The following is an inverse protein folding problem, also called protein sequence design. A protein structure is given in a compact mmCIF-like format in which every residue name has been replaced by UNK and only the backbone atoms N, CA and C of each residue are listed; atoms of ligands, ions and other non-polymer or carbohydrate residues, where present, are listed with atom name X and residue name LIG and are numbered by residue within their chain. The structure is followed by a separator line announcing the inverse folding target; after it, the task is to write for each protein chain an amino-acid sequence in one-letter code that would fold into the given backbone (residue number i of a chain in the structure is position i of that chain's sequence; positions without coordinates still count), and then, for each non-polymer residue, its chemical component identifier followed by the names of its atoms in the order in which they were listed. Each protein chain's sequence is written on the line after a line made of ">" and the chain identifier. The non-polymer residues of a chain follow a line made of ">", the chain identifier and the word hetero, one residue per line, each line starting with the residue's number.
data_IF_294622277824
#
_entry.id   IF_294622277824
#
_cell.length_a   1.000
_cell.length_b   1.000
_cell.length_c   1.000
_cell.angle_alpha   90.00
_cell.angle_beta   90.00
_cell.angle_gamma   90.00
#
_symmetry.space_group_name_H-M   'P 1'
#
loop_
_entity.id
_entity.type
_entity.pdbx_description
1 polymer ?
#
# COMPACT_ATOMS: atom_id res chain seq x y z
N UNK A 1 1.87 -8.96 100.02
CA UNK A 1 0.73 -9.44 99.44
C UNK A 1 0.72 -9.41 98.07
N UNK A 2 0.22 -10.75 97.48
CA UNK A 2 0.16 -11.01 96.24
C UNK A 2 -0.57 -10.19 95.27
N UNK A 3 -0.01 -10.20 94.57
CA UNK A 3 -0.52 -8.55 93.06
C UNK A 3 -1.57 -9.93 92.62
N UNK A 4 -3.14 -8.73 91.94
CA UNK A 4 -3.73 -9.15 91.54
C UNK A 4 -3.86 -7.98 90.16
N UNK A 5 -4.88 -8.43 89.12
CA UNK A 5 -5.18 -8.28 88.47
C UNK A 5 -6.31 -6.40 88.29
N UNK A 6 -6.12 -5.74 88.08
CA UNK A 6 -7.11 -4.93 87.76
C UNK A 6 -7.77 -4.95 86.49
N UNK A 7 -8.83 -4.23 86.17
CA UNK A 7 -9.79 -4.44 85.11
C UNK A 7 -8.82 -4.16 84.03
N UNK A 8 -9.56 -4.99 82.78
CA UNK A 8 -8.85 -4.21 81.07
C UNK A 8 -9.52 -2.92 80.94
N UNK A 9 -8.62 -2.73 80.53
CA UNK A 9 -8.54 -1.11 79.98
C UNK A 9 -9.51 -1.64 78.60
N UNK A 10 -10.30 -0.62 77.93
CA UNK A 10 -10.73 -0.17 76.36
C UNK A 10 -10.09 -0.80 75.98
N UNK A 11 -10.97 -1.42 74.53
CA UNK A 11 -9.49 -1.82 73.16
C UNK A 11 -9.41 -0.93 72.64
N UNK A 12 -8.56 -0.50 72.07
CA UNK A 12 -7.61 0.16 70.65
C UNK A 12 -8.56 0.34 69.81
N UNK A 13 -8.15 1.37 69.14
CA UNK A 13 -8.95 1.46 67.65
C UNK A 13 -8.28 0.14 67.04
N UNK A 14 -9.21 -0.40 65.81
CA UNK A 14 -8.35 -1.57 64.86
C UNK A 14 -7.06 -0.93 64.35
N UNK A 15 -6.29 -1.64 64.19
CA UNK A 15 -4.89 -1.16 63.56
C UNK A 15 -4.96 -1.39 61.91
N UNK A 16 -5.98 -1.82 61.33
CA UNK A 16 -6.03 -1.64 60.19
C UNK A 16 -7.45 -0.94 59.21
N UNK A 17 -7.26 -0.43 58.60
CA UNK A 17 -8.94 -0.09 57.91
C UNK A 17 -9.40 -1.72 56.85
N UNK A 18 -8.40 -1.85 56.42
CA UNK A 18 -9.14 -3.05 55.50
C UNK A 18 -8.01 -4.47 55.94
N UNK A 19 -8.24 -5.39 55.34
CA UNK A 19 -7.21 -6.59 55.78
C UNK A 19 -7.72 -7.07 57.08
N UNK A 20 -7.02 -8.35 57.38
CA UNK A 20 -6.78 -8.42 59.11
C UNK A 20 -6.38 -7.57 60.19
N UNK A 21 -7.41 -6.41 60.83
CA UNK A 21 -7.15 -5.92 61.73
C UNK A 21 -7.05 -6.60 62.99
N UNK A 22 -6.74 -6.21 63.72
CA UNK A 22 -6.30 -6.61 65.15
C UNK A 22 -6.11 -5.40 66.32
N UNK A 23 -6.64 -5.24 67.30
CA UNK A 23 -7.04 -4.30 68.18
C UNK A 23 -6.57 -5.54 69.60
N UNK A 24 -5.83 -4.30 70.32
CA UNK A 24 -4.90 -4.69 71.76
C UNK A 24 -5.71 -4.04 73.05
N UNK A 25 -5.94 -4.46 73.72
CA UNK A 25 -5.71 -3.95 75.66
C UNK A 25 -4.64 -4.44 76.55
N UNK A 26 -4.70 -3.73 77.81
CA UNK A 26 -3.91 -4.03 78.28
C UNK A 26 -5.02 -4.09 79.90
N UNK A 27 -4.04 -4.75 80.58
CA UNK A 27 -4.92 -4.37 82.44
C UNK A 27 -3.33 -4.34 83.39
N UNK A 28 -3.33 -4.04 84.05
CA UNK A 28 -2.59 -3.44 85.03
C UNK A 28 -2.45 -4.28 86.17
N UNK A 29 -1.25 -4.90 86.97
CA UNK A 29 -1.03 -5.65 87.83
C UNK A 29 -1.37 -4.47 88.95
N UNK A 30 -2.40 -3.98 89.30
CA UNK A 30 -2.29 -2.76 90.70
C UNK A 30 -3.94 -2.87 91.16
N UNK A 31 -4.64 -4.00 91.42
CA UNK A 31 -5.67 -4.63 92.24
C UNK A 31 -5.74 -5.74 93.15
N UNK A 32 -4.95 -5.81 94.38
CA UNK A 32 -3.84 -4.65 94.42
C UNK A 32 -2.52 -4.91 93.93
N UNK A 33 -1.88 -4.49 93.72
CA UNK A 33 -0.71 -4.02 93.42
C UNK A 33 0.86 -5.10 94.27
N UNK A 34 1.75 -5.88 94.04
CA UNK A 34 2.40 -6.54 94.55
C UNK A 34 3.21 -5.49 96.07
N UNK A 35 3.52 -6.35 97.08
CA UNK A 35 4.09 -5.97 98.13
C UNK A 35 4.98 -6.51 99.10
N UNK A 36 6.14 -6.04 99.26
CA UNK A 36 7.12 -7.00 99.96
C UNK A 36 7.35 -8.44 99.54
N UNK A 37 7.81 -8.37 98.63
CA UNK A 37 8.52 -9.71 97.62
C UNK A 37 7.41 -10.45 97.13
N UNK A 38 5.86 -9.90 97.12
CA UNK A 38 4.85 -10.56 97.25
C UNK A 38 5.13 -11.14 95.54
N UNK A 39 4.04 -12.14 95.37
CA UNK A 39 4.00 -12.68 93.83
C UNK A 39 3.34 -11.70 93.19
N UNK A 40 4.10 -11.59 91.41
CA UNK A 40 3.43 -11.02 90.31
C UNK A 40 2.29 -11.12 89.91
N UNK A 41 1.18 -10.65 89.70
CA UNK A 41 0.16 -11.19 88.59
C UNK A 41 0.30 -12.20 87.71
N UNK A 42 -0.38 -13.46 87.71
CA UNK A 42 -0.32 -14.74 86.73
C UNK A 42 -1.15 -14.53 85.53
N UNK A 43 -0.22 -14.45 84.39
CA UNK A 43 -0.44 -14.87 82.99
C UNK A 43 -0.31 -13.22 82.37
N UNK A 44 -0.84 -13.14 81.09
CA UNK A 44 -0.13 -12.14 80.24
C UNK A 44 -1.05 -10.73 81.21
N UNK A 45 -0.34 -9.57 80.86
CA UNK A 45 -0.84 -7.99 80.99
C UNK A 45 -1.78 -7.84 79.39
N UNK A 46 -1.19 -8.41 78.49
CA UNK A 46 -1.78 -7.60 77.07
C UNK A 46 -3.33 -8.93 76.36
N UNK A 47 -3.83 -8.44 75.67
CA UNK A 47 -5.03 -9.54 74.96
C UNK A 47 -4.94 -8.64 73.35
N UNK A 48 -5.13 -9.63 72.58
CA UNK A 48 -5.30 -9.34 71.23
C UNK A 48 -6.58 -9.62 70.75
N UNK A 49 -7.31 -9.42 69.82
CA UNK A 49 -8.22 -10.25 69.00
C UNK A 49 -8.71 -9.12 67.93
N UNK A 50 -9.29 -10.08 66.78
CA UNK A 50 -9.51 -10.06 65.46
C UNK A 50 -10.90 -9.09 65.78
N UNK A 51 -10.94 -7.81 65.27
CA UNK A 51 -11.70 -6.66 65.06
C UNK A 51 -12.05 -6.40 63.86
N UNK A 52 -11.85 -6.71 62.86
CA UNK A 52 -12.55 -6.42 61.39
C UNK A 52 -11.72 -7.45 60.94
N UNK A 53 -12.42 -8.20 59.51
CA UNK A 53 -11.78 -9.20 58.36
C UNK A 53 -12.85 -8.25 57.37
N UNK A 54 -11.90 -7.63 56.34
CA UNK A 54 -12.87 -7.00 55.00
C UNK A 54 -11.39 -6.62 53.93
N UNK A 55 -11.63 -7.35 53.10
CA UNK A 55 -10.83 -7.35 51.73
C UNK A 55 -10.45 -5.76 51.12
N UNK A 56 -8.86 -5.62 51.05
CA UNK A 56 -8.28 -4.51 51.15
C UNK A 56 -8.71 -3.85 49.47
N UNK A 57 -8.67 -2.46 48.89
CA UNK A 57 -8.91 -2.53 47.51
C UNK A 57 -7.43 -2.61 47.12
N UNK A 58 -7.65 -3.59 45.52
CA UNK A 58 -6.56 -3.88 44.69
C UNK A 58 -6.52 -2.86 43.65
N UNK A 59 -5.74 -1.95 43.71
CA UNK A 59 -5.62 -1.48 42.20
C UNK A 59 -4.89 -1.85 41.01
N UNK A 60 -5.89 -1.82 39.76
CA UNK A 60 -5.50 -2.75 38.81
C UNK A 60 -4.27 -2.46 38.24
N UNK A 61 -3.51 -3.31 37.67
CA UNK A 61 -2.61 -2.72 37.11
C UNK A 61 -1.90 -3.31 35.52
N UNK A 62 -1.72 -2.93 34.67
CA UNK A 62 -1.40 -3.36 33.28
C UNK A 62 -0.84 -4.59 33.30
N UNK A 63 -1.24 -5.58 32.30
CA UNK A 63 -0.38 -6.37 32.09
C UNK A 63 0.41 -6.24 30.66
N UNK A 64 1.48 -7.32 30.19
CA UNK A 64 2.42 -7.16 29.04
C UNK A 64 1.62 -6.40 28.12
N UNK A 65 1.74 -5.97 27.56
CA UNK A 65 1.16 -5.73 25.82
C UNK A 65 1.55 -6.86 25.11
N UNK A 66 0.30 -7.07 24.51
CA UNK A 66 0.53 -8.52 23.57
C UNK A 66 1.22 -7.99 22.37
N UNK A 67 1.31 -8.98 21.40
CA UNK A 67 2.31 -8.78 20.19
C UNK A 67 1.21 -7.88 19.30
N UNK A 68 2.21 -6.94 18.48
CA UNK A 68 1.87 -6.69 17.36
C UNK A 68 0.36 -7.18 16.33
N UNK A 69 -0.64 -6.89 16.14
CA UNK A 69 -1.42 -7.22 14.81
C UNK A 69 -0.41 -6.93 13.50
N UNK A 70 -1.17 -7.47 12.75
CA UNK A 70 -0.46 -7.75 10.95
C UNK A 70 -0.96 -5.93 10.88
N UNK A 71 0.06 -4.99 9.85
CA UNK A 71 -0.58 -4.06 9.29
C UNK A 71 -1.20 -3.99 8.50
N UNK A 72 -2.14 -2.82 8.18
CA UNK A 72 -3.42 -2.47 7.85
C UNK A 72 -3.14 -2.74 6.13
N UNK A 73 -2.10 -2.43 5.16
CA UNK A 73 -1.65 -2.15 4.21
C UNK A 73 0.34 -3.10 3.94
N UNK A 74 0.26 -4.06 3.18
CA UNK A 74 1.36 -4.49 2.61
C UNK A 74 2.61 -3.42 1.95
N UNK A 75 1.99 -2.10 1.83
CA UNK A 75 3.07 -1.10 0.90
C UNK A 75 1.81 0.28 1.01
N UNK A 76 2.78 1.36 0.81
CA UNK A 76 2.47 2.77 0.84
C UNK A 76 2.05 3.62 2.42
N UNK A 77 2.68 2.52 3.30
CA UNK A 77 2.04 3.07 4.59
C UNK A 77 0.89 2.43 5.43
N UNK A 78 1.06 1.83 6.24
CA UNK A 78 -0.30 1.37 6.73
C UNK A 78 -0.37 1.69 8.37
N UNK A 79 -0.81 0.76 9.06
CA UNK A 79 -0.62 1.25 10.82
C UNK A 79 -1.52 -0.06 11.29
N UNK A 80 -0.40 -0.32 12.40
CA UNK A 80 -0.88 -2.11 13.18
C UNK A 80 -0.81 -1.64 14.43
N UNK A 81 -1.90 -2.47 15.18
CA UNK A 81 -2.09 -2.34 16.91
C UNK A 81 -1.24 -2.86 18.06
N UNK A 82 -1.67 -3.02 18.94
CA UNK A 82 -1.17 -3.56 20.01
C UNK A 82 -1.91 -3.32 21.02
N UNK A 83 -3.12 -3.96 22.07
CA UNK A 83 -3.27 -3.86 22.90
C UNK A 83 -3.00 -4.53 24.30
N UNK A 84 -3.11 -4.16 25.46
CA UNK A 84 -2.99 -4.55 27.08
C UNK A 84 -4.63 -4.24 27.65
N UNK A 85 -4.49 -5.29 28.71
CA UNK A 85 -5.92 -5.49 29.80
C UNK A 85 -5.16 -5.21 31.25
N UNK A 86 -6.45 -4.18 31.62
CA UNK A 86 -6.05 -4.08 33.26
C UNK A 86 -6.07 -5.52 34.14
N UNK A 87 -5.11 -6.46 34.30
CA UNK A 87 -5.51 -7.46 34.84
C UNK A 87 -4.37 -8.11 35.24
N UNK A 88 -2.93 -7.71 35.30
CA UNK A 88 -1.79 -8.43 36.61
C UNK A 88 -1.16 -7.01 37.01
N UNK A 89 -1.46 -7.06 38.73
CA UNK A 89 -3.75 -7.70 38.62
C UNK A 89 -4.64 -6.88 37.96
N UNK A 90 -5.79 -7.37 38.31
CA UNK A 90 -7.29 -6.62 37.67
C UNK A 90 -7.67 -5.97 39.37
N UNK A 91 -8.23 -4.79 38.58
CA UNK A 91 -9.01 -4.33 40.07
C UNK A 91 -9.93 -5.30 40.90
N UNK A 92 -9.55 -4.85 42.17
CA UNK A 92 -10.69 -5.52 43.59
C UNK A 92 -11.08 -4.71 44.17
N UNK A 93 -11.97 -5.01 44.85
CA UNK A 93 -12.66 -4.67 46.41
C UNK A 93 -12.53 -2.84 46.05
N UNK A 94 -12.70 -2.53 44.96
CA UNK A 94 -13.40 -0.65 44.79
C UNK A 94 -11.51 -0.27 44.90
N UNK A 95 -10.72 -1.10 44.12
CA UNK A 95 -9.28 -0.54 43.18
C UNK A 95 -9.42 0.18 42.33
N UNK A 96 -8.71 0.98 42.10
CA UNK A 96 -8.44 1.93 41.40
C UNK A 96 -8.65 1.09 39.57
N UNK A 97 -9.07 1.79 38.70
CA UNK A 97 -8.50 1.17 37.50
C UNK A 97 -7.31 1.46 36.71
N UNK A 98 -6.61 0.88 35.85
CA UNK A 98 -5.34 1.39 34.99
C UNK A 98 -5.64 2.50 34.58
N UNK A 99 -4.69 3.99 34.36
CA UNK A 99 -4.88 4.72 33.93
C UNK A 99 -3.98 4.73 32.47
N UNK A 100 -4.57 5.51 31.22
CA UNK A 100 -3.74 5.32 30.21
C UNK A 100 -4.76 4.52 28.74
N UNK A 101 -4.38 4.73 27.71
CA UNK A 101 -4.91 3.81 26.70
C UNK A 101 -4.69 2.39 27.14
N UNK A 102 -5.64 1.61 26.92
CA UNK A 102 -5.70 0.05 26.42
C UNK A 102 -4.85 -0.45 25.01
N UNK A 103 -4.86 0.31 23.83
CA UNK A 103 -4.66 0.46 22.13
C UNK A 103 -3.26 1.19 22.26
N UNK A 104 -2.35 0.13 21.79
CA UNK A 104 -1.30 1.50 20.80
C UNK A 104 -1.24 0.87 19.56
N UNK A 105 -1.32 2.21 18.65
CA UNK A 105 -0.74 2.46 17.44
C UNK A 105 -0.11 2.55 17.32
N UNK A 106 0.91 1.81 15.42
CA UNK A 106 1.95 2.34 15.16
C UNK A 106 2.04 2.16 13.63
N UNK A 107 3.10 3.11 13.13
CA UNK A 107 3.17 2.99 11.13
C UNK A 107 3.94 1.87 11.14
N UNK A 108 4.16 1.15 10.10
CA UNK A 108 4.21 0.57 9.02
C UNK A 108 4.52 0.14 7.66
N UNK A 109 5.18 -0.32 6.81
CA UNK A 109 5.26 -0.70 5.41
C UNK A 109 5.09 0.27 4.39
N UNK A 110 5.92 1.58 4.96
CA UNK A 110 6.08 2.70 4.52
C UNK A 110 6.59 2.74 2.95
N UNK A 111 6.98 1.53 2.63
CA UNK A 111 7.66 1.36 1.26
C UNK A 111 6.57 2.06 0.51
N UNK A 112 6.73 2.37 -0.95
CA UNK A 112 5.97 2.78 -1.77
C UNK A 112 5.15 1.10 -2.62
N UNK A 113 4.17 1.79 -2.58
CA UNK A 113 2.93 0.40 -3.51
C UNK A 113 3.91 0.05 -5.12
N UNK A 114 3.56 -1.13 -5.60
CA UNK A 114 4.01 -1.38 -6.69
C UNK A 114 2.80 -0.58 -7.71
N UNK A 115 3.50 0.42 -8.90
CA UNK A 115 2.67 0.78 -9.97
C UNK A 115 2.84 0.25 -11.23
N UNK A 116 1.85 -1.01 -11.30
CA UNK A 116 2.31 -1.41 -13.03
C UNK A 116 2.19 -0.58 -14.01
N UNK A 117 2.57 -0.90 -15.19
CA UNK A 117 2.79 -0.02 -16.11
C UNK A 117 1.45 0.03 -17.27
N UNK A 118 1.46 0.85 -17.86
CA UNK A 118 0.23 0.93 -18.79
C UNK A 118 0.17 1.89 -19.98
N UNK A 119 0.06 1.50 -21.03
CA UNK A 119 0.29 1.75 -22.47
C UNK A 119 -0.22 3.42 -22.52
N UNK A 120 0.54 4.58 -22.91
CA UNK A 120 0.39 5.74 -23.16
C UNK A 120 -0.32 5.73 -24.87
N UNK A 121 -1.27 6.67 -25.10
CA UNK A 121 -1.80 6.56 -26.69
C UNK A 121 -0.76 6.29 -27.63
N UNK A 122 -1.11 5.63 -28.51
CA UNK A 122 -0.31 5.48 -29.93
C UNK A 122 -0.29 7.03 -30.39
N UNK A 123 1.17 6.97 -30.72
CA UNK A 123 1.29 8.86 -31.45
C UNK A 123 0.97 8.30 -32.93
N UNK A 124 0.45 9.71 -33.92
CA UNK A 124 -0.08 9.31 -35.19
C UNK A 124 0.87 8.92 -36.30
N UNK A 125 0.32 8.22 -36.91
CA UNK A 125 0.94 7.33 -38.04
C UNK A 125 2.10 7.95 -38.57
N UNK A 126 3.59 7.42 -38.84
CA UNK A 126 4.43 7.56 -39.89
C UNK A 126 4.13 7.80 -41.40
N UNK A 127 4.77 8.36 -41.54
CA UNK A 127 4.37 8.45 -43.60
C UNK A 127 5.04 7.54 -44.22
N UNK A 128 3.99 6.37 -45.13
CA UNK A 128 4.04 5.80 -45.52
C UNK A 128 5.63 5.48 -46.39
N UNK A 129 6.03 4.00 -46.10
CA UNK A 129 7.09 3.75 -47.02
C UNK A 129 7.28 4.06 -48.45
N UNK A 130 6.45 4.00 -49.11
CA UNK A 130 6.11 4.18 -50.37
C UNK A 130 4.97 4.77 -50.82
N UNK A 131 4.81 5.52 -51.79
CA UNK A 131 4.03 6.29 -52.54
C UNK A 131 2.94 5.46 -53.51
N UNK A 132 3.10 4.52 -54.08
CA UNK A 132 2.54 3.21 -54.79
C UNK A 132 3.30 2.10 -54.65
N UNK A 133 2.90 1.34 -55.25
CA UNK A 133 3.12 -0.49 -55.06
C UNK A 133 2.92 -1.01 -54.06
N UNK A 134 2.07 -0.39 -53.17
CA UNK A 134 2.08 -0.96 -51.81
C UNK A 134 3.27 -0.37 -50.69
N UNK A 135 3.00 -0.08 -49.75
CA UNK A 135 3.97 0.12 -48.84
C UNK A 135 3.49 0.15 -47.34
N UNK A 136 4.15 0.21 -46.53
CA UNK A 136 4.42 0.45 -44.88
C UNK A 136 4.15 1.30 -44.08
N UNK A 137 2.92 1.59 -43.32
CA UNK A 137 3.39 2.87 -42.31
C UNK A 137 3.55 2.01 -40.74
N UNK A 138 4.12 3.16 -39.83
CA UNK A 138 3.93 2.63 -38.64
C UNK A 138 3.82 3.45 -37.58
N UNK A 139 3.39 3.16 -36.30
CA UNK A 139 3.42 4.26 -35.11
C UNK A 139 3.65 3.40 -34.00
N UNK A 140 3.92 4.19 -32.69
CA UNK A 140 4.28 3.22 -31.58
C UNK A 140 3.56 4.11 -30.27
N UNK A 141 3.73 3.66 -29.25
CA UNK A 141 3.35 3.79 -27.99
C UNK A 141 4.25 3.50 -27.66
N UNK A 142 4.28 4.25 -25.90
CA UNK A 142 5.37 4.16 -24.85
C UNK A 142 4.85 3.59 -23.83
N UNK A 143 5.18 2.75 -22.51
CA UNK A 143 4.65 2.22 -21.36
C UNK A 143 4.74 3.19 -20.38
N UNK A 144 4.13 4.75 -20.35
CA UNK A 144 3.85 5.55 -19.25
C UNK A 144 2.75 6.14 -19.13
N UNK A 145 1.90 5.76 -18.88
CA UNK A 145 0.51 5.67 -18.78
C UNK A 145 0.10 5.21 -17.40
N UNK A 146 0.19 4.65 -16.45
CA UNK A 146 1.20 5.10 -15.82
C UNK A 146 2.66 4.36 -16.07
N UNK A 147 3.85 5.42 -15.43
CA UNK A 147 4.82 4.54 -16.41
C UNK A 147 5.72 3.20 -14.84
N UNK A 148 5.71 1.84 -15.20
CA UNK A 148 5.65 1.41 -14.44
C UNK A 148 6.78 1.51 -13.15
N UNK A 149 6.89 1.37 -11.74
CA UNK A 149 7.53 2.08 -10.48
C UNK A 149 7.38 1.04 -9.71
N UNK A 150 8.77 1.32 -8.66
CA UNK A 150 8.37 0.28 -7.35
C UNK A 150 8.16 -1.36 -7.73
N UNK A 151 8.59 -1.47 -8.79
CA UNK A 151 8.47 -2.93 -9.20
C UNK A 151 7.21 -3.78 -9.59
N UNK A 152 6.72 -2.51 -9.68
CA UNK A 152 5.54 -2.66 -10.97
C UNK A 152 5.80 -3.38 -12.12
N UNK A 153 4.90 -4.11 -12.61
CA UNK A 153 4.96 -4.42 -14.19
C UNK A 153 5.40 -3.99 -15.28
N UNK A 154 5.87 -4.34 -16.31
CA UNK A 154 5.92 -3.69 -17.40
C UNK A 154 4.68 -3.87 -18.15
N UNK A 155 4.37 -2.81 -19.28
CA UNK A 155 3.37 -3.33 -19.92
C UNK A 155 2.92 -4.31 -21.11
N UNK A 156 2.18 -5.04 -21.42
CA UNK A 156 1.94 -6.37 -22.23
C UNK A 156 1.83 -5.79 -23.23
N UNK A 157 2.11 -6.66 -23.99
CA UNK A 157 1.80 -6.17 -25.95
C UNK A 157 3.64 -5.70 -26.74
N UNK A 158 2.85 -5.18 -27.95
CA UNK A 158 3.93 -4.51 -28.82
C UNK A 158 3.79 -2.84 -28.74
N UNK A 159 4.98 -2.14 -28.46
CA UNK A 159 5.32 -1.13 -28.42
C UNK A 159 4.81 -0.12 -30.17
N UNK A 160 5.00 -1.20 -30.84
CA UNK A 160 4.80 -1.08 -32.55
C UNK A 160 3.68 -1.17 -33.14
N UNK A 161 3.09 -0.34 -34.07
CA UNK A 161 1.88 -1.13 -34.92
C UNK A 161 1.95 -0.58 -36.33
N UNK A 162 2.04 -1.41 -36.98
CA UNK A 162 2.10 -1.74 -38.52
C UNK A 162 1.08 -1.73 -39.13
N UNK A 163 0.80 -0.83 -40.48
CA UNK A 163 -0.52 -0.89 -41.59
C UNK A 163 0.20 -0.59 -42.47
N UNK A 164 -0.35 -1.64 -44.05
CA UNK A 164 -0.20 -1.35 -45.16
C UNK A 164 -0.98 -0.14 -45.34
N UNK A 165 -0.18 0.66 -46.81
CA UNK A 165 -0.63 1.29 -47.09
C UNK A 165 -0.40 1.89 -48.26
N UNK A 166 -0.36 2.84 -49.11
CA UNK A 166 -0.34 3.59 -50.41
C UNK A 166 -0.34 2.05 -51.58
N UNK A 167 -1.33 1.33 -51.28
CA UNK A 167 -1.97 0.10 -52.39
C UNK A 167 -2.15 0.32 -53.53
N UNK A 168 -2.45 1.92 -54.24
CA UNK A 168 -2.73 1.80 -55.57
C UNK A 168 -1.58 1.90 -56.51
N UNK A 169 -1.68 1.43 -57.54
CA UNK A 169 0.04 1.20 -58.26
C UNK A 169 0.57 2.28 -59.07
N UNK A 170 1.93 2.42 -59.20
CA UNK A 170 2.28 3.63 -59.62
C UNK A 170 2.07 3.92 -60.88
N UNK A 171 1.81 5.71 -61.22
CA UNK A 171 2.40 5.74 -62.78
C UNK A 171 3.37 5.20 -63.66
N UNK A 172 2.88 5.00 -64.72
CA UNK A 172 3.96 4.28 -65.81
C UNK A 172 3.76 5.19 -66.85
N UNK A 173 4.81 6.26 -67.00
CA UNK A 173 5.07 7.54 -68.07
C UNK A 173 5.24 6.34 -69.43
N UNK A 174 4.21 6.88 -70.46
CA UNK A 174 4.18 6.36 -71.47
C UNK A 174 5.46 7.22 -72.05
N UNK A 175 6.30 6.42 -73.34
CA UNK A 175 7.28 5.89 -73.90
C UNK A 175 6.98 5.50 -75.40
N UNK A 176 7.90 6.34 -76.48
CA UNK A 176 7.75 6.11 -77.78
C UNK A 176 7.94 4.31 -78.46
N UNK A 177 6.92 3.76 -78.47
CA UNK A 177 7.38 2.67 -79.65
C UNK A 177 8.29 2.64 -81.00
N UNK A 178 8.66 1.91 -81.56
CA UNK A 178 8.87 1.74 -82.97
C UNK A 178 8.51 3.10 -83.82
N UNK A 179 9.19 3.76 -84.63
CA UNK A 179 8.53 4.49 -85.88
C UNK A 179 7.70 3.13 -86.94
N UNK A 180 6.84 3.53 -87.18
CA UNK A 180 6.31 2.59 -88.26
C UNK A 180 6.92 2.71 -90.03
N UNK A 181 6.44 2.10 -90.86
CA UNK A 181 7.44 2.44 -92.13
C UNK A 181 6.83 3.70 -92.01
N UNK A 182 7.62 4.04 -93.22
CA UNK A 182 7.54 5.30 -94.10
C UNK A 182 6.16 4.82 -94.84
N UNK A 183 5.14 6.30 -95.14
CA UNK A 183 3.80 5.99 -95.80
C UNK A 183 4.26 6.20 -97.25
N UNK A 184 3.78 5.85 -98.17
CA UNK A 184 4.09 6.18 -99.58
C UNK A 184 4.56 7.87 -99.83
N UNK A 185 5.09 7.89 -100.95
CA UNK A 185 5.35 9.57 -101.48
C UNK A 185 3.90 10.36 -101.82
N UNK A 186 3.73 11.34 -101.82
CA UNK A 186 2.98 12.23 -102.04
C UNK A 186 2.83 12.55 -103.74
N UNK A 187 3.99 12.62 -104.03
CA UNK A 187 4.19 12.92 -105.51
C UNK A 187 4.75 11.55 -106.07
N UNK A 188 4.54 11.10 -107.42
CA UNK A 188 5.28 10.50 -108.27
C UNK A 188 6.43 11.30 -109.13
N UNK A 189 6.92 13.01 -109.37
CA UNK A 189 7.47 13.54 -109.57
C UNK A 189 7.11 14.89 -109.10
N UNK A 190 8.73 15.69 -109.28
CA UNK A 190 8.67 17.01 -108.79
C UNK A 190 8.37 17.32 -107.43
N UNK A 191 8.98 16.60 -106.28
CA UNK A 191 9.11 16.78 -105.36
C UNK A 191 8.15 16.19 -104.02
N UNK A 192 8.32 15.26 -103.08
CA UNK A 192 6.97 14.74 -103.01
C UNK A 192 7.49 14.69 -100.99
N UNK A 193 6.33 14.69 -99.85
CA UNK A 193 6.29 14.38 -98.86
C UNK A 193 6.16 12.69 -98.54
N UNK A 194 6.62 12.24 -97.31
CA UNK A 194 6.41 11.13 -96.85
C UNK A 194 5.84 11.06 -95.35
N UNK A 195 4.87 10.57 -95.07
CA UNK A 195 4.50 10.79 -93.12
C UNK A 195 4.96 9.50 -92.75
N UNK A 196 5.32 9.12 -91.28
CA UNK A 196 5.42 8.12 -91.15
C UNK A 196 4.71 8.57 -89.21
N UNK A 197 4.28 7.34 -88.49
CA UNK A 197 3.71 7.64 -87.66
C UNK A 197 4.65 6.70 -86.32
N UNK A 198 4.33 7.12 -85.43
CA UNK A 198 4.91 6.16 -83.81
C UNK A 198 3.38 6.44 -82.46
N UNK A 199 3.48 5.46 -82.00
CA UNK A 199 2.96 5.47 -81.17
C UNK A 199 3.01 5.61 -79.83
N UNK A 200 2.90 6.00 -79.40
CA UNK A 200 2.78 6.16 -77.17
C UNK A 200 2.31 4.81 -76.87
N UNK A 201 3.28 3.64 -77.12
CA UNK A 201 2.49 2.29 -76.45
C UNK A 201 3.65 1.64 -75.87
N UNK A 202 5.15 1.79 -75.61
CA UNK A 202 6.13 1.13 -75.69
C UNK A 202 7.23 1.91 -74.38
N UNK A 203 6.62 1.89 -72.66
CA UNK A 203 5.08 1.55 -72.73
C UNK A 203 3.97 2.27 -72.87
N UNK A 204 2.91 1.97 -72.73
CA UNK A 204 1.53 3.23 -72.68
C UNK A 204 1.69 3.96 -71.63
N UNK A 205 1.04 5.21 -72.03
CA UNK A 205 1.14 5.62 -70.31
C UNK A 205 -0.08 4.93 -69.36
N UNK A 206 -0.05 4.88 -67.97
CA UNK A 206 -1.13 4.14 -67.18
C UNK A 206 -0.82 4.71 -65.68
N UNK A 207 -2.10 4.97 -65.16
CA UNK A 207 -2.37 5.41 -64.18
C UNK A 207 -1.75 6.76 -63.22
N UNK A 208 -2.02 7.52 -64.48
CA UNK A 208 -1.65 9.12 -64.51
C UNK A 208 -0.26 9.42 -64.65
N UNK A 209 0.46 8.59 -65.08
CA UNK A 209 1.51 8.61 -66.07
C UNK A 209 1.62 9.70 -67.05
N UNK A 210 2.54 10.35 -67.56
CA UNK A 210 2.64 11.25 -67.98
C UNK A 210 2.73 10.87 -69.87
N UNK A 211 1.97 11.60 -70.91
CA UNK A 211 2.01 11.25 -71.85
C UNK A 211 3.50 11.72 -72.47
N UNK A 212 3.89 10.65 -73.80
CA UNK A 212 5.11 10.93 -74.78
C UNK A 212 5.11 12.27 -75.27
N UNK A 213 6.14 12.76 -74.92
CA UNK A 213 6.40 14.13 -75.62
C UNK A 213 6.67 14.65 -76.75
N UNK A 214 6.34 16.12 -77.45
CA UNK A 214 6.66 15.74 -79.11
C UNK A 214 5.44 15.29 -79.62
N UNK A 215 5.40 15.21 -81.32
CA UNK A 215 3.84 14.89 -81.97
C UNK A 215 4.79 13.60 -82.34
N UNK A 216 3.63 12.64 -82.77
CA UNK A 216 3.23 11.22 -82.89
C UNK A 216 3.55 11.38 -84.59
#
# INVERSE_FOLDING_TARGET
>A
VAGNWGPWLPWSPCSESCGKGVQSRIRLCNNPPPTFDGLQCEGTDTQSQVCKETSCPVDGKWSSWMSWGSCSVSCGGGTRERTRLCASPAPQHRGRKCEGNDVHTDFCNSNPCPINGNWGPWNSWGSCSKTCNGGQMRRYRTCDNPRPAHGGRMCAGADVHMQRCSTADCPVDGNWGSWQPWGDCSASCGGGERTRVRLCNSPSPVNGGRPCPGDS
#
